data_IF_803899193468
#
_entry.id   IF_803899193468
#
_cell.length_a   1.000
_cell.length_b   1.000
_cell.length_c   1.000
_cell.angle_alpha   90.00
_cell.angle_beta   90.00
_cell.angle_gamma   90.00
#
_symmetry.space_group_name_H-M   'P 1'
#
loop_
_entity.id
_entity.type
_entity.pdbx_description
1 polymer ?
#
# COMPACT_ATOMS: atom_id res chain seq x y z
N UNK A 1 -8.79 41.38 -10.15
CA UNK A 1 -9.92 39.88 -10.13
C UNK A 1 -8.61 39.07 -10.74
N UNK A 2 -7.74 39.49 -11.63
CA UNK A 2 -6.92 38.41 -12.14
C UNK A 2 -6.18 38.06 -11.23
N UNK A 3 -5.72 38.62 -10.06
CA UNK A 3 -4.49 38.42 -9.11
C UNK A 3 -5.09 37.37 -8.50
N UNK A 4 -6.46 37.64 -7.93
CA UNK A 4 -7.66 36.72 -7.18
C UNK A 4 -7.52 35.38 -7.69
N UNK A 5 -7.94 35.17 -8.70
CA UNK A 5 -8.14 33.85 -9.63
C UNK A 5 -6.65 33.33 -9.38
N UNK A 6 -5.68 33.83 -9.69
CA UNK A 6 -4.63 32.73 -9.74
C UNK A 6 -3.72 32.67 -7.49
N UNK A 7 -4.14 33.53 -6.85
CA UNK A 7 -3.76 32.95 -5.66
C UNK A 7 -5.28 32.16 -5.64
N UNK A 8 -6.47 31.73 -5.86
CA UNK A 8 -6.76 30.69 -5.32
C UNK A 8 -6.69 29.37 -6.30
N UNK A 9 -6.24 29.46 -7.28
CA UNK A 9 -5.53 28.29 -8.11
C UNK A 9 -4.37 27.63 -7.47
N UNK A 10 -3.55 28.39 -7.05
CA UNK A 10 -2.21 28.01 -6.32
C UNK A 10 -2.40 27.57 -4.80
N UNK A 11 -3.17 27.93 -4.39
CA UNK A 11 -3.96 27.77 -2.64
C UNK A 11 -4.66 26.31 -3.33
N UNK A 12 -5.86 26.24 -3.77
CA UNK A 12 -5.95 24.83 -3.95
C UNK A 12 -5.26 23.60 -4.81
N UNK A 13 -3.99 23.62 -5.04
CA UNK A 13 -3.16 23.19 -5.61
C UNK A 13 -2.55 22.15 -4.65
N UNK A 14 -1.91 23.87 -3.41
CA UNK A 14 -1.27 23.25 -2.36
C UNK A 14 -2.33 22.27 -0.77
N UNK A 15 -3.30 22.03 -1.27
CA UNK A 15 -4.05 21.29 -0.11
C UNK A 15 -4.34 20.44 -0.66
N UNK A 16 -4.20 19.75 -2.11
CA UNK A 16 -4.66 18.58 -2.54
C UNK A 16 -3.04 17.61 -1.94
N UNK A 17 -1.80 17.85 -1.60
CA UNK A 17 -1.12 17.32 -1.68
C UNK A 17 -1.12 17.12 -0.21
N UNK A 18 -1.85 17.24 0.75
CA UNK A 18 -2.11 16.91 2.12
C UNK A 18 -3.55 15.69 2.19
N UNK A 19 -4.02 16.06 1.53
CA UNK A 19 -4.93 15.17 1.36
C UNK A 19 -4.99 13.71 0.69
N UNK A 20 -3.68 13.48 0.11
CA UNK A 20 -3.57 12.05 -0.53
C UNK A 20 -2.82 10.73 0.50
N UNK A 21 -2.48 11.46 1.52
CA UNK A 21 -1.89 10.12 2.23
C UNK A 21 -3.33 9.40 3.74
N UNK A 22 -3.64 7.96 3.01
CA UNK A 22 -4.16 7.17 4.20
C UNK A 22 -3.73 7.37 4.92
N UNK A 23 -4.59 7.28 6.54
CA UNK A 23 -3.69 7.25 8.27
C UNK A 23 -3.10 6.10 7.57
N UNK A 24 -2.17 6.23 9.14
CA UNK A 24 -0.95 5.18 9.56
C UNK A 24 -1.78 3.96 9.75
N UNK A 25 -3.09 4.30 10.73
CA UNK A 25 -3.76 3.22 11.25
C UNK A 25 -4.59 2.11 9.93
N UNK A 26 -5.31 2.82 9.29
CA UNK A 26 -5.97 1.91 8.34
C UNK A 26 -5.10 0.92 7.27
N UNK A 27 -3.48 1.74 6.95
CA UNK A 27 -2.78 1.10 6.66
C UNK A 27 -2.35 -0.48 7.48
N UNK A 28 -2.40 -0.04 8.81
CA UNK A 28 -2.19 -1.56 9.33
C UNK A 28 -3.09 -2.64 9.36
N UNK A 29 -4.26 -2.15 9.17
CA UNK A 29 -5.34 -2.50 9.38
C UNK A 29 -5.30 -3.75 7.68
N UNK A 30 -5.22 -3.06 6.79
CA UNK A 30 -5.41 -3.65 5.48
C UNK A 30 -4.22 -4.32 5.34
N UNK A 31 -2.71 -4.12 6.13
CA UNK A 31 -1.47 -5.06 5.92
C UNK A 31 -2.27 -6.52 6.97
N UNK A 32 -3.16 -6.41 7.91
CA UNK A 32 -3.69 -7.37 8.72
C UNK A 32 -4.22 -8.10 7.85
N UNK A 33 -5.54 -7.76 7.05
CA UNK A 33 -6.89 -8.51 6.27
C UNK A 33 -5.65 -8.94 4.58
N UNK A 34 -4.67 -8.33 4.71
CA UNK A 34 -3.82 -8.92 3.18
C UNK A 34 -3.37 -9.96 3.54
N UNK A 35 -2.41 -10.44 4.72
CA UNK A 35 -1.86 -11.67 5.64
C UNK A 35 -3.00 -12.59 5.84
N UNK A 36 -4.20 -12.48 6.72
CA UNK A 36 -5.24 -13.36 6.97
C UNK A 36 -5.70 -13.32 5.67
N UNK A 37 -6.10 -12.27 4.80
CA UNK A 37 -6.86 -13.06 3.94
C UNK A 37 -6.22 -13.83 2.21
N UNK A 38 -5.07 -13.93 2.34
CA UNK A 38 -4.15 -14.96 1.90
C UNK A 38 -3.78 -16.25 2.94
N UNK A 39 -3.77 -16.59 3.80
CA UNK A 39 -3.74 -17.46 4.77
C UNK A 39 -4.92 -18.60 4.64
N UNK A 40 -6.12 -17.93 4.41
CA UNK A 40 -7.27 -18.18 4.84
C UNK A 40 -8.09 -18.93 3.12
N UNK A 41 -7.36 -17.56 2.30
CA UNK A 41 -8.49 -17.87 0.90
C UNK A 41 -7.49 -18.48 -0.38
N UNK A 42 -6.01 -18.66 0.00
CA UNK A 42 -4.69 -18.98 -0.58
C UNK A 42 -4.41 -20.78 -0.32
N UNK A 43 -4.70 -21.17 -1.70
CA UNK A 43 -4.10 -22.86 -1.39
C UNK A 43 -2.48 -23.43 -0.72
N UNK A 44 -1.99 -21.86 -0.74
CA UNK A 44 -0.40 -22.33 -0.48
C UNK A 44 0.35 -20.89 -1.01
N UNK A 45 0.64 -19.83 0.20
CA UNK A 45 1.28 -18.57 0.27
C UNK A 45 2.62 -19.51 0.19
N UNK A 46 3.08 -20.31 1.19
CA UNK A 46 4.58 -20.15 1.20
C UNK A 46 5.24 -21.28 0.81
N UNK A 47 4.53 -21.42 -1.03
CA UNK A 47 4.89 -22.45 -2.28
C UNK A 47 6.49 -21.90 -2.43
N UNK A 48 6.90 -20.58 -2.46
CA UNK A 48 8.15 -19.89 -2.60
C UNK A 48 8.59 -19.08 -2.01
N UNK A 49 8.11 -18.59 -0.70
CA UNK A 49 8.26 -17.91 -0.38
C UNK A 49 7.90 -18.97 1.45
N UNK A 50 9.16 -18.51 2.28
CA UNK A 50 8.78 -18.79 3.70
C UNK A 50 7.84 -18.06 4.40
N UNK A 51 7.41 -18.51 5.53
CA UNK A 51 6.62 -17.98 6.53
C UNK A 51 7.15 -16.87 6.95
N UNK A 52 8.28 -17.08 7.83
CA UNK A 52 9.36 -16.57 8.09
C UNK A 52 9.88 -15.53 7.75
N UNK A 53 10.17 -15.44 5.95
CA UNK A 53 10.69 -14.21 4.91
C UNK A 53 9.48 -13.66 4.79
N UNK A 54 8.22 -13.83 4.14
CA UNK A 54 7.16 -12.95 4.38
C UNK A 54 6.73 -12.47 5.39
N UNK A 55 6.99 -12.69 6.61
CA UNK A 55 6.55 -12.40 7.54
C UNK A 55 7.39 -10.90 8.11
N UNK A 56 8.92 -11.44 7.92
CA UNK A 56 10.32 -10.19 7.62
C UNK A 56 9.50 -8.90 6.67
N UNK A 57 9.20 -9.24 5.98
CA UNK A 57 8.78 -8.77 4.48
C UNK A 57 7.77 -7.25 4.80
N UNK A 58 6.81 -8.37 5.31
CA UNK A 58 5.69 -7.87 6.10
C UNK A 58 5.69 -6.23 6.74
N UNK A 59 6.82 -7.07 7.89
CA UNK A 59 7.10 -6.12 9.10
C UNK A 59 7.73 -5.31 8.38
N UNK A 60 9.02 -5.09 7.51
CA UNK A 60 9.62 -4.27 7.06
C UNK A 60 8.53 -2.80 6.16
N UNK A 61 7.32 -3.79 5.21
CA UNK A 61 6.40 -2.63 5.15
C UNK A 61 5.71 -1.88 6.25
N UNK A 62 4.97 -2.67 7.18
CA UNK A 62 4.25 -2.04 8.24
C UNK A 62 5.53 -0.92 8.88
N UNK A 63 6.91 -0.85 8.94
CA UNK A 63 7.28 -0.30 9.49
C UNK A 63 8.01 1.16 8.34
N UNK A 64 7.67 1.27 7.45
CA UNK A 64 7.71 1.79 6.12
C UNK A 64 6.46 3.09 6.42
N UNK A 65 4.90 2.89 6.78
CA UNK A 65 4.26 3.28 6.68
C UNK A 65 4.02 4.73 6.66
N UNK A 66 5.23 5.07 7.79
CA UNK A 66 5.08 6.81 7.78
C UNK A 66 5.76 7.36 7.08
N UNK A 67 6.56 6.91 6.62
CA UNK A 67 7.51 7.23 5.56
C UNK A 67 7.73 7.13 3.75
N UNK A 68 6.33 6.59 3.30
CA UNK A 68 6.15 6.28 1.94
C UNK A 68 4.61 6.94 1.82
N UNK A 69 4.27 7.59 0.31
CA UNK A 69 3.28 7.43 -0.22
C UNK A 69 2.54 5.86 0.06
N UNK A 70 1.50 6.43 -0.12
CA UNK A 70 0.24 4.74 -0.53
C UNK A 70 0.56 4.45 -1.62
N UNK A 71 1.30 4.54 -2.90
CA UNK A 71 1.69 4.46 -4.16
C UNK A 71 2.57 3.08 -3.68
N UNK A 72 3.83 3.82 -3.17
CA UNK A 72 4.88 3.17 -3.07
C UNK A 72 4.59 1.85 -1.96
N UNK A 73 3.92 1.91 -0.71
CA UNK A 73 3.82 1.08 -0.11
C UNK A 73 2.48 -0.31 -1.29
N UNK A 74 1.65 -0.01 -1.96
CA UNK A 74 1.57 -0.69 -2.77
C UNK A 74 2.08 -1.50 -3.75
N UNK A 75 3.18 -0.92 -4.00
CA UNK A 75 4.34 -1.32 -5.20
C UNK A 75 4.93 -2.30 -4.06
N UNK A 76 5.40 -1.89 -2.77
CA UNK A 76 5.79 -3.27 -2.23
C UNK A 76 5.42 -4.69 -1.45
N UNK A 77 3.68 -4.09 -1.59
CA UNK A 77 2.93 -5.64 -1.23
C UNK A 77 2.64 -6.07 -2.91
N UNK A 78 2.98 -5.14 -3.83
CA UNK A 78 2.88 -6.14 -5.01
C UNK A 78 4.33 -7.00 -5.26
N UNK A 79 5.17 -6.81 -5.03
CA UNK A 79 6.62 -7.16 -4.40
C UNK A 79 6.42 -8.80 -3.69
N UNK A 80 5.96 -8.28 -2.49
CA UNK A 80 5.84 -9.43 -1.58
C UNK A 80 5.35 -10.69 -2.49
N UNK A 81 3.67 -9.59 -2.92
CA UNK A 81 2.67 -10.83 -3.61
C UNK A 81 3.20 -11.44 -4.63
N UNK A 82 3.99 -10.70 -5.21
CA UNK A 82 5.11 -11.61 -6.16
C UNK A 82 6.00 -12.79 -5.61
N UNK A 83 6.38 -13.25 -4.56
CA UNK A 83 7.19 -13.69 -4.30
C UNK A 83 6.84 -15.29 -3.61
N UNK A 84 5.15 -15.26 -3.64
CA UNK A 84 4.20 -16.04 -3.24
C UNK A 84 4.30 -16.66 -4.47
N UNK A 85 4.74 -16.60 -5.80
CA UNK A 85 5.21 -17.44 -6.96
C UNK A 85 3.71 -17.64 -7.31
N UNK A 86 2.31 -16.91 -7.15
CA UNK A 86 1.28 -17.28 -8.13
C UNK A 86 1.01 -16.34 -9.13
N UNK A 87 0.29 -16.96 -10.28
CA UNK A 87 -0.15 -16.01 -11.34
C UNK A 87 -1.48 -15.19 -10.88
N UNK A 88 -2.46 -15.50 -10.16
CA UNK A 88 -3.78 -15.57 -9.84
C UNK A 88 -3.34 -14.65 -8.61
N UNK A 89 -2.29 -14.58 -8.11
CA UNK A 89 -2.83 -13.56 -6.95
C UNK A 89 -1.66 -12.23 -7.17
N UNK A 90 -2.81 -11.30 -7.20
CA UNK A 90 -2.25 -10.49 -7.19
C UNK A 90 -2.61 -8.63 -6.82
N UNK A 91 -1.86 -7.59 -6.41
CA UNK A 91 -2.90 -6.74 -5.67
C UNK A 91 -3.26 -5.80 -6.85
N UNK A 92 -4.60 -5.79 -6.69
CA UNK A 92 -5.14 -4.49 -7.72
C UNK A 92 -4.93 -3.23 -7.50
N UNK A 93 -4.40 -2.31 -8.56
CA UNK A 93 -4.34 -0.60 -8.59
C UNK A 93 -5.50 0.15 -8.74
N UNK A 94 -6.61 -0.68 -8.78
CA UNK A 94 -7.98 0.43 -8.81
C UNK A 94 -8.22 1.30 -8.05
N UNK A 95 -7.67 0.91 -6.66
CA UNK A 95 -8.12 1.78 -5.29
C UNK A 95 -6.92 2.30 -4.79
N UNK A 96 -6.35 2.73 -5.87
CA UNK A 96 -4.90 3.70 -5.49
C UNK A 96 -5.35 5.28 -6.24
#
# INVERSE_FOLDING_TARGET
>A
MKNILVTLIVTAFAFQVLAQKMDNHLWLQDLEAYKTGLEQKHINVYNKISDTEFDLELEIIKSSIGNKTDFQLVMDLMRLTRKIGDGHTAISLSNI
#
